data_IF_682832729180
#
_entry.id   IF_682832729180
#
_cell.length_a   1.000
_cell.length_b   1.000
_cell.length_c   1.000
_cell.angle_alpha   90.00
_cell.angle_beta   90.00
_cell.angle_gamma   90.00
#
_symmetry.space_group_name_H-M   'P 1'
#
loop_
_entity.id
_entity.type
_entity.pdbx_description
1 polymer ?
#
# COMPACT_ATOMS: atom_id res chain seq x y z
N UNK A 1 -17.72 -18.19 -27.07
CA UNK A 1 -19.22 -18.32 -26.74
C UNK A 1 -19.40 -16.96 -25.82
N UNK A 2 -20.82 -16.13 -26.12
CA UNK A 2 -20.98 -15.16 -24.83
C UNK A 2 -20.21 -14.50 -24.32
N UNK A 3 -20.31 -12.86 -24.69
CA UNK A 3 -19.95 -11.71 -24.10
C UNK A 3 -20.23 -12.24 -22.52
N UNK A 4 -19.73 -11.89 -20.91
CA UNK A 4 -20.21 -10.95 -20.31
C UNK A 4 -19.49 -9.56 -20.13
N UNK A 5 -19.68 -8.39 -20.51
CA UNK A 5 -19.13 -7.07 -20.39
C UNK A 5 -18.47 -6.90 -18.85
N UNK A 6 -17.04 -6.84 -18.83
CA UNK A 6 -15.91 -6.59 -17.84
C UNK A 6 -16.50 -5.97 -16.90
N UNK A 7 -17.44 -5.82 -15.56
CA UNK A 7 -17.32 -5.35 -14.63
C UNK A 7 -17.57 -3.77 -14.47
N UNK A 8 -17.39 -3.35 -15.27
CA UNK A 8 -17.50 -1.23 -15.56
C UNK A 8 -16.00 -1.10 -15.53
N UNK A 9 -15.12 -1.76 -15.42
CA UNK A 9 -13.68 -1.23 -15.00
C UNK A 9 -13.16 -1.34 -16.33
N UNK A 10 -11.94 -0.23 -16.10
CA UNK A 10 -11.20 0.01 -17.34
C UNK A 10 -9.49 -0.57 -17.09
N UNK A 11 -8.95 -1.12 -18.01
CA UNK A 11 -7.82 -1.60 -17.82
C UNK A 11 -6.85 -1.47 -19.33
N UNK A 12 -5.06 -1.17 -18.86
CA UNK A 12 -4.29 -0.65 -19.50
C UNK A 12 -4.48 0.58 -19.81
N UNK A 13 -3.27 1.24 -20.27
CA UNK A 13 -2.66 2.39 -20.22
C UNK A 13 -3.65 3.62 -20.85
N UNK A 14 -3.43 4.39 -20.21
CA UNK A 14 -4.58 5.68 -20.47
C UNK A 14 -5.91 6.23 -19.81
N UNK A 15 -6.53 7.17 -20.20
CA UNK A 15 -8.01 7.49 -19.67
C UNK A 15 -7.91 8.53 -18.82
N UNK A 16 -8.84 9.06 -18.40
CA UNK A 16 -8.80 9.64 -17.44
C UNK A 16 -7.59 9.22 -16.08
N UNK A 17 -7.02 10.21 -15.42
CA UNK A 17 -6.02 10.25 -14.25
C UNK A 17 -4.47 9.63 -14.50
N UNK A 18 -4.70 9.70 -15.91
CA UNK A 18 -3.42 9.07 -16.87
C UNK A 18 -2.05 9.64 -16.43
N UNK A 19 -1.11 9.34 -16.04
CA UNK A 19 0.45 10.29 -15.65
C UNK A 19 -0.42 10.55 -14.20
N UNK A 20 -1.06 10.53 -13.55
CA UNK A 20 -1.43 10.84 -12.08
C UNK A 20 -1.93 12.05 -12.12
N UNK A 21 -2.30 12.91 -13.12
CA UNK A 21 -3.15 13.87 -14.02
C UNK A 21 -4.47 13.95 -12.91
N UNK A 22 -4.81 15.01 -12.29
CA UNK A 22 -6.46 15.65 -11.70
C UNK A 22 -7.20 15.06 -13.09
N UNK A 23 -7.87 14.46 -12.49
CA UNK A 23 -9.50 13.56 -13.49
C UNK A 23 -10.77 14.70 -12.42
N UNK A 24 -11.38 14.13 -13.45
CA UNK A 24 -13.06 15.18 -13.45
C UNK A 24 -13.84 14.02 -13.96
N UNK A 25 -15.11 13.79 -13.59
CA UNK A 25 -16.12 13.64 -14.48
C UNK A 25 -16.73 14.33 -14.98
N UNK A 26 -16.52 15.62 -16.27
CA UNK A 26 -16.84 16.47 -16.55
C UNK A 26 -18.80 16.59 -16.81
N UNK A 27 -19.53 15.75 -17.50
CA UNK A 27 -21.05 15.82 -18.12
C UNK A 27 -21.90 15.27 -16.69
N UNK A 28 -21.52 15.34 -15.42
CA UNK A 28 -22.07 15.50 -14.31
C UNK A 28 -21.77 16.05 -13.19
N UNK A 29 -22.14 17.21 -12.62
CA UNK A 29 -21.26 18.00 -11.55
C UNK A 29 -22.25 17.62 -10.59
N UNK A 30 -23.72 17.22 -10.54
CA UNK A 30 -24.28 17.23 -9.82
C UNK A 30 -24.33 15.38 -9.71
N UNK A 31 -23.11 14.71 -9.71
CA UNK A 31 -23.05 13.22 -9.52
C UNK A 31 -22.05 12.84 -8.53
N UNK A 32 -21.11 14.18 -8.54
CA UNK A 32 -19.57 14.02 -7.54
C UNK A 32 -20.53 14.54 -6.13
N UNK A 33 -21.59 14.45 -5.55
CA UNK A 33 -22.00 14.21 -4.40
C UNK A 33 -22.94 13.62 -4.09
N UNK A 34 -22.70 12.48 -5.18
CA UNK A 34 -24.21 10.96 -4.94
C UNK A 34 -23.45 10.33 -3.80
N UNK A 35 -23.67 9.38 -2.95
CA UNK A 35 -23.93 8.65 -1.87
C UNK A 35 -22.42 7.47 -2.07
N UNK A 36 -21.76 7.04 -2.86
CA UNK A 36 -20.34 6.89 -2.58
C UNK A 36 -19.45 7.46 -2.45
N UNK A 37 -19.23 8.80 -2.73
CA UNK A 37 -18.59 9.57 -1.80
C UNK A 37 -18.76 9.80 -0.04
N UNK A 38 -19.91 9.12 0.52
CA UNK A 38 -20.52 9.80 1.94
C UNK A 38 -20.17 8.05 2.31
N UNK A 39 -20.20 7.34 1.45
CA UNK A 39 -19.68 6.02 1.78
C UNK A 39 -17.89 5.73 2.01
N UNK A 40 -17.00 6.02 0.92
CA UNK A 40 -15.93 5.46 0.85
C UNK A 40 -14.87 6.75 1.64
N UNK A 41 -15.68 8.22 1.77
CA UNK A 41 -14.88 9.03 2.00
C UNK A 41 -13.71 9.91 1.07
N UNK A 42 -13.95 9.92 -0.05
CA UNK A 42 -13.47 9.64 -1.48
C UNK A 42 -14.34 9.28 -2.69
N UNK A 43 -13.56 10.07 -3.99
CA UNK A 43 -14.53 9.79 -5.12
C UNK A 43 -14.73 8.82 -6.04
N UNK A 44 -15.07 7.43 -5.20
CA UNK A 44 -14.79 6.32 -5.45
C UNK A 44 -15.68 6.17 -7.07
N UNK A 45 -16.70 6.93 -7.53
CA UNK A 45 -17.04 6.99 -8.54
C UNK A 45 -16.45 7.51 -9.72
N UNK A 46 -15.50 8.22 -9.59
CA UNK A 46 -14.70 8.93 -10.48
C UNK A 46 -13.39 7.80 -10.76
N UNK A 47 -13.09 6.74 -9.46
CA UNK A 47 -12.23 5.72 -9.17
C UNK A 47 -12.45 4.68 -10.58
N UNK A 48 -13.90 4.30 -10.25
CA UNK A 48 -14.25 3.16 -11.08
C UNK A 48 -14.06 3.66 -12.90
N UNK A 49 -13.75 5.02 -12.96
CA UNK A 49 -13.64 5.61 -14.42
C UNK A 49 -12.35 5.17 -14.74
N UNK A 50 -10.93 5.26 -13.89
CA UNK A 50 -9.73 5.48 -14.09
C UNK A 50 -9.32 4.21 -14.05
N UNK A 51 -8.31 4.00 -14.81
CA UNK A 51 -7.96 2.73 -15.45
C UNK A 51 -7.27 2.09 -13.93
N UNK A 52 -7.12 0.81 -13.89
CA UNK A 52 -6.33 -0.02 -12.89
C UNK A 52 -4.93 0.13 -13.37
N UNK A 53 -4.61 -0.11 -14.74
CA UNK A 53 -3.11 0.08 -14.95
C UNK A 53 -2.46 1.34 -15.79
N UNK A 54 -3.42 2.74 -14.64
CA UNK A 54 -3.07 4.50 -15.17
C UNK A 54 -1.29 4.12 -14.67
N UNK A 55 -0.51 5.17 -15.40
CA UNK A 55 1.09 5.09 -15.06
C UNK A 55 0.51 6.54 -13.62
N UNK A 56 2.03 5.99 -13.43
CA UNK A 56 1.57 7.53 -12.07
C UNK A 56 2.88 8.33 -12.14
N UNK A 57 3.49 9.54 -12.27
CA UNK A 57 4.45 10.29 -11.86
C UNK A 57 6.05 9.40 -11.31
N UNK A 58 7.11 9.17 -11.45
CA UNK A 58 7.97 8.88 -11.02
C UNK A 58 8.64 10.20 -10.11
N UNK A 59 7.79 10.48 -9.17
CA UNK A 59 8.93 11.48 -8.07
C UNK A 59 10.11 11.38 -7.63
N UNK A 60 10.74 9.74 -7.83
CA UNK A 60 11.88 9.62 -6.81
C UNK A 60 13.20 10.86 -7.60
N UNK A 61 13.82 11.22 -7.07
CA UNK A 61 15.33 11.48 -6.63
C UNK A 61 15.93 11.34 -7.83
N UNK A 62 16.70 12.37 -8.19
CA UNK A 62 17.76 11.62 -9.83
C UNK A 62 18.50 10.69 -9.41
N UNK A 63 19.25 10.88 -8.04
CA UNK A 63 19.92 10.01 -7.28
C UNK A 63 19.53 8.46 -7.29
N UNK A 64 18.10 8.47 -7.57
CA UNK A 64 17.24 6.94 -6.73
C UNK A 64 17.21 6.25 -7.86
N UNK A 65 17.25 7.01 -9.16
CA UNK A 65 17.19 6.65 -10.49
C UNK A 65 18.50 5.85 -10.95
N UNK A 66 19.15 6.01 -10.67
CA UNK A 66 20.95 6.20 -10.96
C UNK A 66 21.30 5.11 -10.12
N UNK A 67 21.03 4.35 -9.41
CA UNK A 67 20.92 3.34 -8.37
C UNK A 67 20.96 2.02 -8.98
N UNK A 68 21.66 0.69 -8.78
CA UNK A 68 21.77 -0.13 -9.21
C UNK A 68 21.96 -0.88 -8.06
N UNK A 69 20.54 -2.12 -7.77
CA UNK A 69 20.34 -3.28 -6.79
C UNK A 69 21.19 -4.25 -7.64
N UNK A 70 21.30 -5.27 -6.61
CA UNK A 70 21.89 -6.43 -6.46
C UNK A 70 20.59 -7.55 -6.94
N UNK A 71 20.87 -8.33 -7.98
CA UNK A 71 20.02 -9.21 -8.61
C UNK A 71 19.08 -10.30 -7.83
N UNK A 72 19.96 -10.37 -6.76
CA UNK A 72 19.34 -11.15 -6.04
C UNK A 72 18.99 -10.69 -3.90
N UNK A 73 17.54 -10.69 -4.49
CA UNK A 73 17.29 -9.79 -3.31
C UNK A 73 15.90 -11.09 -2.63
N UNK A 74 15.41 -10.92 -1.34
CA UNK A 74 14.86 -12.00 -1.08
C UNK A 74 13.25 -11.77 -1.27
N UNK A 75 12.34 -12.56 -1.48
CA UNK A 75 11.10 -11.98 -2.51
C UNK A 75 10.29 -11.32 -0.91
N UNK A 76 9.23 -11.24 -1.64
CA UNK A 76 8.29 -10.38 -0.83
C UNK A 76 6.75 -11.07 -0.98
N UNK A 77 6.00 -11.12 0.41
CA UNK A 77 4.98 -11.12 0.45
C UNK A 77 3.80 -9.88 1.21
N UNK A 78 3.02 -9.42 -0.10
CA UNK A 78 2.86 -8.16 -0.12
C UNK A 78 1.24 -8.15 0.33
N UNK A 79 0.89 -7.46 2.01
CA UNK A 79 -0.30 -7.66 2.28
C UNK A 79 -1.39 -6.47 2.23
N UNK A 80 -2.04 -6.57 1.92
CA UNK A 80 -3.11 -5.11 2.02
C UNK A 80 -4.70 -5.90 3.18
N UNK A 81 -4.64 -5.42 3.91
CA UNK A 81 -6.29 -4.89 4.60
C UNK A 81 -6.97 -4.15 4.43
N UNK A 82 -8.38 -4.89 4.22
CA UNK A 82 -9.89 -4.10 3.63
C UNK A 82 -10.55 -4.27 4.48
N UNK A 83 -11.56 -3.22 4.42
CA UNK A 83 -13.23 -3.60 5.04
C UNK A 83 -13.93 -2.19 4.08
N UNK A 84 -15.08 -3.01 3.52
CA UNK A 84 -15.47 -2.37 2.58
C UNK A 84 -14.99 -1.30 1.80
N UNK A 85 -13.70 -1.65 1.38
CA UNK A 85 -13.11 -0.66 0.26
C UNK A 85 -14.06 -0.40 -1.21
N UNK A 86 -13.32 0.00 -1.91
CA UNK A 86 -13.85 0.46 -3.38
C UNK A 86 -13.12 -0.56 -4.33
N UNK A 87 -13.88 -1.46 -4.90
CA UNK A 87 -13.37 -2.56 -5.72
C UNK A 87 -12.19 -1.87 -6.79
N UNK A 88 -12.86 -1.01 -7.47
CA UNK A 88 -11.61 -0.38 -8.11
C UNK A 88 -10.55 0.16 -7.72
N UNK A 89 -10.52 0.76 -6.33
CA UNK A 89 -8.94 1.08 -5.54
C UNK A 89 -8.07 0.00 -5.31
N UNK A 90 -8.84 -1.31 -4.68
CA UNK A 90 -8.39 -2.25 -4.19
C UNK A 90 -7.28 -3.13 -5.34
N UNK A 91 -8.17 -3.23 -6.37
CA UNK A 91 -7.45 -3.83 -7.78
C UNK A 91 -6.79 -3.42 -8.32
N UNK A 92 -6.48 -1.64 -8.29
CA UNK A 92 -5.42 -0.38 -8.69
C UNK A 92 -4.55 -1.08 -7.81
N UNK A 93 -4.78 -0.64 -6.79
CA UNK A 93 -3.23 -1.46 -5.68
C UNK A 93 -2.57 -2.97 -5.85
N UNK A 94 -3.61 -4.04 -6.54
CA UNK A 94 -3.16 -5.17 -6.64
C UNK A 94 -2.38 -4.93 -8.53
N UNK A 95 -2.95 -4.66 -9.07
CA UNK A 95 -2.24 -3.99 -10.71
C UNK A 95 -0.94 -3.34 -10.50
N UNK A 96 -0.84 -2.55 -9.66
CA UNK A 96 0.27 -1.35 -9.43
C UNK A 96 1.17 -2.21 -8.71
N UNK A 97 1.01 -2.92 -8.13
CA UNK A 97 2.19 -4.01 -7.15
C UNK A 97 2.57 -5.23 -8.29
N UNK A 98 1.95 -5.38 -8.67
CA UNK A 98 1.97 -6.63 -10.05
C UNK A 98 2.81 -6.16 -11.15
N UNK A 99 2.64 -5.03 -11.81
CA UNK A 99 2.97 -3.98 -12.61
C UNK A 99 4.39 -3.36 -12.36
N UNK A 100 4.56 -3.20 -11.09
CA UNK A 100 5.79 -1.98 -10.77
C UNK A 100 6.31 -2.93 -9.41
N UNK A 101 6.69 -4.46 -9.60
CA UNK A 101 7.42 -5.41 -9.05
C UNK A 101 7.84 -6.46 -9.76
N UNK A 102 9.27 -6.34 -10.20
CA UNK A 102 10.01 -8.07 -10.73
C UNK A 102 9.67 -8.80 -10.30
N UNK A 103 8.89 -9.79 -11.38
CA UNK A 103 8.37 -11.25 -10.83
C UNK A 103 8.97 -12.18 -9.87
N UNK A 104 10.61 -12.18 -10.00
CA UNK A 104 11.11 -12.84 -8.94
C UNK A 104 11.49 -12.17 -7.86
N UNK A 105 10.92 -11.26 -7.45
CA UNK A 105 10.76 -10.74 -6.20
C UNK A 105 9.61 -11.16 -5.50
N UNK A 106 8.51 -10.50 -6.15
CA UNK A 106 6.97 -10.98 -5.47
C UNK A 106 6.63 -12.53 -5.65
N UNK A 107 6.62 -12.80 -4.65
CA UNK A 107 6.23 -14.24 -3.75
C UNK A 107 4.59 -14.33 -4.34
N UNK A 108 4.04 -13.61 -3.86
CA UNK A 108 2.29 -13.40 -3.44
C UNK A 108 1.87 -12.45 -2.89
N UNK A 109 0.26 -11.98 -3.37
CA UNK A 109 -0.32 -10.85 -2.76
C UNK A 109 -1.20 -11.55 -1.66
N UNK A 110 -1.51 -11.25 -0.53
CA UNK A 110 -2.35 -11.45 0.44
C UNK A 110 -3.45 -10.38 0.22
N UNK A 111 -4.59 -10.24 0.20
CA UNK A 111 -6.07 -9.70 0.56
C UNK A 111 -6.85 -9.53 1.93
N UNK A 112 -6.49 -9.16 3.06
CA UNK A 112 -7.03 -9.25 4.01
C UNK A 112 -8.27 -9.16 4.44
N UNK A 113 -9.69 -9.20 3.82
CA UNK A 113 -10.60 -8.68 4.11
C UNK A 113 -11.31 -9.21 5.88
N UNK A 114 -10.94 -7.60 6.51
CA UNK A 114 -11.37 -7.88 7.74
C UNK A 114 -13.06 -7.47 7.80
N UNK A 115 -13.90 -8.12 7.16
CA UNK A 115 -15.41 -8.95 7.49
C UNK A 115 -16.11 -7.55 6.84
N UNK A 116 -15.64 -7.34 5.54
CA UNK A 116 -16.77 -7.04 4.69
C UNK A 116 -18.03 -6.96 4.14
N UNK A 117 -19.22 -6.65 4.31
CA UNK A 117 -20.37 -6.48 4.13
C UNK A 117 -20.87 -6.29 2.38
N UNK A 118 -19.89 -5.88 1.77
CA UNK A 118 -19.74 -5.60 0.48
C UNK A 118 -19.60 -6.73 -0.71
N UNK A 119 -20.79 -7.32 -1.79
CA UNK A 119 -21.06 -8.38 -2.29
C UNK A 119 -20.39 -8.30 -3.39
N UNK A 120 -19.74 -7.17 -3.56
CA UNK A 120 -18.98 -7.07 -4.91
C UNK A 120 -17.18 -7.60 -4.43
N UNK A 121 -17.35 -7.19 -3.10
CA UNK A 121 -15.34 -7.55 -2.45
C UNK A 121 -15.37 -9.31 -2.27
N UNK A 122 -16.95 -10.18 -1.85
CA UNK A 122 -16.85 -11.26 -1.50
C UNK A 122 -16.82 -11.79 -3.15
N UNK A 123 -17.58 -11.65 -3.86
CA UNK A 123 -17.60 -12.02 -5.56
C UNK A 123 -17.45 -12.01 -6.70
N UNK A 124 -17.04 -10.68 -6.59
CA UNK A 124 -16.47 -9.98 -7.83
C UNK A 124 -14.91 -10.20 -7.81
N UNK A 125 -14.38 -9.57 -6.19
CA UNK A 125 -13.07 -9.53 -6.22
C UNK A 125 -12.53 -10.81 -6.47
N UNK A 126 -12.91 -11.88 -5.87
CA UNK A 126 -12.43 -13.29 -5.82
C UNK A 126 -12.81 -13.90 -7.28
N UNK A 127 -13.36 -13.82 -8.19
CA UNK A 127 -13.69 -14.09 -9.79
C UNK A 127 -12.67 -13.57 -10.34
N UNK A 128 -12.13 -12.23 -10.30
CA UNK A 128 -11.48 -11.28 -10.75
C UNK A 128 -9.79 -11.59 -10.57
N UNK A 129 -9.58 -12.16 -8.83
CA UNK A 129 -8.19 -12.22 -9.00
C UNK A 129 -7.66 -13.70 -9.33
N UNK A 130 -8.27 -14.60 -9.15
CA UNK A 130 -8.33 -15.89 -9.26
C UNK A 130 -8.30 -15.93 -10.93
N UNK A 131 -8.94 -15.36 -11.76
CA UNK A 131 -9.09 -15.20 -13.24
C UNK A 131 -7.83 -14.85 -13.65
N UNK A 132 -7.67 -13.36 -13.14
CA UNK A 132 -6.16 -12.27 -13.24
C UNK A 132 -4.56 -12.43 -13.30
N UNK A 133 -4.79 -13.28 -11.88
CA UNK A 133 -3.54 -13.75 -10.92
C UNK A 133 -3.44 -15.09 -10.13
N UNK A 134 -3.83 -15.89 -10.92
CA UNK A 134 -3.85 -17.38 -10.93
C UNK A 134 -2.81 -17.96 -9.74
N UNK A 135 -3.07 -18.25 -8.57
CA UNK A 135 -2.20 -18.33 -7.78
C UNK A 135 -1.30 -17.06 -7.28
N UNK A 136 -0.75 -16.26 -7.48
CA UNK A 136 -0.55 -15.19 -6.99
C UNK A 136 -1.17 -14.17 -6.04
N UNK A 137 -2.15 -13.77 -6.59
CA UNK A 137 -2.98 -13.37 -5.46
C UNK A 137 -3.85 -14.48 -4.46
N UNK A 138 -3.86 -13.87 -2.91
CA UNK A 138 -4.95 -15.07 -2.35
C UNK A 138 -5.69 -13.94 -1.58
N UNK A 139 -6.72 -14.55 -1.10
CA UNK A 139 -7.79 -13.69 -0.39
C UNK A 139 -7.89 -13.97 0.60
N UNK A 140 -7.69 -13.82 1.74
CA UNK A 140 -7.92 -14.34 3.54
C UNK A 140 -8.98 -13.76 3.89
N UNK A 141 -10.22 -14.23 5.07
CA UNK A 141 -11.09 -13.27 5.29
C UNK A 141 -11.43 -13.79 6.44
N UNK A 142 -11.78 -12.49 7.36
CA UNK A 142 -12.37 -12.94 8.98
C UNK A 142 -13.55 -13.39 8.94
N UNK A 143 -14.37 -14.37 9.66
CA UNK A 143 -15.56 -14.38 10.41
C UNK A 143 -16.70 -13.45 11.15
N UNK A 144 -15.67 -12.25 10.95
CA UNK A 144 -16.43 -11.07 12.34
C UNK A 144 -14.98 -9.95 11.96
N UNK A 145 -15.22 -8.95 12.19
CA UNK A 145 -14.39 -7.63 12.39
C UNK A 145 -13.53 -7.80 13.70
N UNK A 146 -11.77 -7.68 13.33
CA UNK A 146 -11.43 -7.59 14.13
C UNK A 146 -10.74 -6.99 14.37
N UNK A 147 -10.56 -5.89 13.31
CA UNK A 147 -9.43 -4.71 13.54
C UNK A 147 -8.29 -5.00 12.56
N UNK A 148 -7.75 -3.87 12.46
CA UNK A 148 -6.16 -4.04 11.54
C UNK A 148 -5.14 -4.48 12.04
N UNK A 149 -5.33 -4.55 13.21
CA UNK A 149 -3.86 -5.23 14.15
C UNK A 149 -4.51 -6.46 13.91
N UNK A 150 -5.21 -7.30 14.16
CA UNK A 150 -5.66 -8.38 13.94
C UNK A 150 -5.82 -9.10 12.50
N UNK A 151 -5.96 -8.15 11.52
CA UNK A 151 -6.02 -8.54 10.21
C UNK A 151 -4.71 -8.43 9.66
N UNK A 152 -3.50 -7.39 10.23
CA UNK A 152 -1.79 -7.59 9.82
C UNK A 152 -1.61 -9.00 10.15
N UNK A 153 -1.73 -9.53 11.28
CA UNK A 153 -1.12 -11.34 12.16
C UNK A 153 -1.69 -11.98 11.29
N UNK A 154 -2.88 -11.92 10.95
CA UNK A 154 -3.79 -12.95 9.85
C UNK A 154 -2.81 -12.99 8.41
N UNK A 155 -2.39 -11.55 7.99
CA UNK A 155 -2.12 -11.70 6.80
C UNK A 155 -0.26 -12.17 7.04
N UNK A 156 0.00 -11.82 7.57
CA UNK A 156 1.36 -12.45 8.40
C UNK A 156 1.45 -14.20 8.43
N UNK A 157 0.35 -14.42 8.70
CA UNK A 157 -0.18 -16.32 8.98
C UNK A 157 0.14 -16.53 8.21
N UNK A 158 -0.56 -15.93 6.55
CA UNK A 158 -0.73 -16.06 5.69
C UNK A 158 0.64 -16.24 4.44
N UNK A 159 1.79 -15.29 4.81
CA UNK A 159 2.58 -15.02 4.45
C UNK A 159 3.63 -15.89 4.22
N UNK A 160 4.47 -16.68 3.16
CA UNK A 160 5.27 -17.17 2.89
C UNK A 160 6.67 -17.02 2.48
N UNK A 161 6.67 -15.81 2.25
CA UNK A 161 8.13 -14.87 1.39
C UNK A 161 9.03 -14.67 2.95
N UNK A 162 10.48 -14.51 2.65
CA UNK A 162 11.37 -13.97 3.72
C UNK A 162 11.25 -12.74 4.37
N UNK A 163 10.68 -11.94 3.16
CA UNK A 163 10.26 -10.53 3.84
C UNK A 163 8.52 -10.66 3.47
N UNK A 164 7.69 -9.60 4.25
CA UNK A 164 6.63 -9.05 4.53
C UNK A 164 6.21 -7.43 4.35
N UNK A 165 5.72 -7.03 3.91
CA UNK A 165 5.23 -5.87 3.19
C UNK A 165 3.50 -5.63 3.58
N UNK A 166 3.62 -4.59 4.58
CA UNK A 166 1.73 -4.10 5.08
C UNK A 166 1.36 -3.27 4.20
N UNK A 167 0.52 -2.88 3.94
CA UNK A 167 0.21 -1.60 3.35
C UNK A 167 -1.54 -1.33 3.27
N UNK A 168 -1.69 0.01 3.13
CA UNK A 168 -3.34 0.18 2.95
C UNK A 168 -3.68 -0.38 1.18
N UNK A 169 -4.77 -1.03 1.94
CA UNK A 169 -5.74 -1.20 0.41
C UNK A 169 -5.86 -0.12 -0.89
N UNK A 170 -5.57 0.97 -0.51
CA UNK A 170 -6.29 2.41 -1.60
C UNK A 170 -4.62 2.69 -1.52
N UNK A 171 -3.03 2.38 -2.25
CA UNK A 171 -1.92 2.49 -2.88
C UNK A 171 -1.50 2.21 -4.17
N UNK A 172 -0.87 3.14 -4.45
CA UNK A 172 -0.20 3.07 -5.69
C UNK A 172 0.81 2.67 -6.06
N UNK A 173 1.56 1.80 -6.43
CA UNK A 173 3.24 1.40 -6.18
C UNK A 173 3.73 1.98 -7.42
N UNK A 174 4.84 3.11 -6.91
CA UNK A 174 6.10 3.80 -8.10
C UNK A 174 6.95 2.80 -8.31
N UNK A 175 7.95 2.99 -9.92
CA UNK A 175 8.45 2.04 -10.11
C UNK A 175 9.79 1.20 -9.21
N UNK A 176 10.12 0.90 -9.40
CA UNK A 176 11.15 0.40 -8.92
C UNK A 176 11.62 0.56 -7.21
N UNK A 177 10.24 0.70 -6.88
CA UNK A 177 9.83 0.88 -4.95
C UNK A 177 10.34 0.02 -4.06
N UNK A 178 10.81 -1.43 -4.44
CA UNK A 178 11.08 -2.67 -4.03
C UNK A 178 12.56 -3.09 -3.44
N UNK A 179 13.18 -3.15 -4.64
CA UNK A 179 14.59 -3.19 -4.80
C UNK A 179 15.35 -1.92 -3.44
N UNK A 180 15.48 -1.08 -3.63
CA UNK A 180 15.61 -0.49 -2.03
C UNK A 180 15.40 -0.59 -1.37
N UNK A 181 13.95 -0.78 -0.41
CA UNK A 181 13.34 -1.41 0.52
C UNK A 181 14.09 -3.17 0.65
N UNK A 182 14.09 -3.86 0.11
CA UNK A 182 14.63 -5.50 0.02
C UNK A 182 15.93 -5.32 0.07
N UNK A 183 16.55 -4.37 -0.27
CA UNK A 183 18.33 -4.09 -0.44
C UNK A 183 18.66 -3.91 1.05
N UNK A 184 17.85 -2.99 1.74
CA UNK A 184 18.23 -2.66 3.07
C UNK A 184 17.81 -3.45 4.19
N UNK A 185 16.98 -4.40 4.24
CA UNK A 185 16.54 -5.68 4.68
C UNK A 185 17.65 -6.95 4.21
N UNK A 186 17.93 -6.69 3.43
CA UNK A 186 18.83 -8.07 3.11
C UNK A 186 20.25 -7.26 4.02
N UNK A 187 20.64 -6.47 4.35
CA UNK A 187 21.76 -6.02 4.60
C UNK A 187 22.10 -5.96 6.28
N UNK A 188 20.64 -6.69 6.56
CA UNK A 188 20.64 -6.28 8.40
C UNK A 188 18.88 -6.88 8.25
N UNK A 189 18.52 -8.19 8.77
CA UNK A 189 17.30 -8.22 8.48
C UNK A 189 16.52 -8.00 9.78
N UNK A 190 16.52 -7.12 11.16
CA UNK A 190 16.73 -5.83 11.82
C UNK A 190 15.66 -5.03 11.81
N UNK A 191 15.96 -4.62 10.45
CA UNK A 191 15.40 -3.19 10.08
C UNK A 191 13.82 -3.16 9.35
N UNK A 192 13.45 -2.39 9.95
CA UNK A 192 11.78 -1.91 9.66
C UNK A 192 12.30 -1.47 9.11
N UNK A 193 11.64 -1.02 7.35
CA UNK A 193 11.56 -0.10 6.57
C UNK A 193 10.15 0.78 6.13
N UNK A 194 10.24 1.78 6.21
CA UNK A 194 8.82 2.85 5.73
C UNK A 194 9.54 3.20 4.18
N UNK A 195 8.63 3.13 3.25
CA UNK A 195 8.68 3.75 1.61
C UNK A 195 8.34 4.92 2.22
N UNK A 196 8.41 6.09 1.43
CA UNK A 196 8.26 7.25 1.39
C UNK A 196 7.15 7.12 0.40
N UNK A 197 5.72 8.32 0.81
CA UNK A 197 4.50 8.40 0.59
C UNK A 197 4.01 9.44 0.30
N UNK A 198 3.77 8.91 -0.82
CA UNK A 198 3.27 10.51 -1.63
C UNK A 198 1.75 10.30 -1.74
N UNK A 199 1.19 11.80 -1.89
CA UNK A 199 -0.30 11.44 -2.00
C UNK A 199 -1.24 11.76 -2.94
N UNK A 200 -2.13 10.47 -3.29
CA UNK A 200 -3.22 10.62 -4.35
C UNK A 200 -4.86 11.20 -3.64
N UNK A 201 -5.10 12.68 -4.15
CA UNK A 201 -5.79 13.41 -3.43
C UNK A 201 -7.15 12.37 -3.99
N UNK A 202 -8.26 12.68 -2.71
CA UNK A 202 -8.99 11.75 -2.69
C UNK A 202 -10.46 12.27 -3.43
N UNK A 203 -10.49 13.43 -3.99
CA UNK A 203 -11.64 13.89 -4.90
C UNK A 203 -11.09 13.99 -6.32
N UNK A 204 -9.67 13.61 -6.94
CA UNK A 204 -9.70 13.90 -8.77
C UNK A 204 -8.54 12.59 -9.02
N UNK A 205 -7.89 11.99 -7.59
CA UNK A 205 -6.91 11.12 -7.70
C UNK A 205 -5.57 11.77 -8.64
N UNK A 206 -5.37 13.03 -8.12
CA UNK A 206 -4.21 13.39 -8.92
C UNK A 206 -3.27 13.47 -7.77
N UNK A 207 -1.91 12.63 -8.12
CA UNK A 207 -0.49 12.25 -7.26
C UNK A 207 -0.34 13.57 -6.98
N UNK A 208 0.05 13.67 -6.35
CA UNK A 208 1.64 14.68 -5.39
C UNK A 208 2.52 14.16 -4.45
N UNK A 209 4.00 14.70 -4.96
CA UNK A 209 4.63 14.16 -3.77
C UNK A 209 4.55 15.17 -2.76
N UNK A 210 4.96 14.13 -1.69
CA UNK A 210 5.04 14.62 -0.39
C UNK A 210 6.73 15.16 -0.16
N UNK A 211 7.29 16.12 0.19
CA UNK A 211 8.24 15.90 0.78
C UNK A 211 8.83 15.34 1.71
N UNK A 212 9.97 14.86 1.94
CA UNK A 212 10.57 13.94 2.56
C UNK A 212 10.78 14.19 3.75
N UNK A 213 10.37 13.41 4.62
CA UNK A 213 10.32 13.72 6.35
C UNK A 213 10.91 12.44 7.37
N UNK A 214 11.13 12.60 8.00
CA UNK A 214 10.95 11.74 9.46
C UNK A 214 9.68 11.54 10.19
N UNK A 215 9.44 10.52 10.81
CA UNK A 215 8.20 10.42 11.52
C UNK A 215 8.00 10.48 13.03
N UNK A 216 7.30 11.31 13.58
CA UNK A 216 7.60 11.76 15.31
C UNK A 216 6.39 11.32 15.62
N UNK A 217 6.29 11.80 16.91
CA UNK A 217 4.57 11.55 18.05
C UNK A 217 4.87 12.63 19.01
N UNK A 218 3.78 13.59 19.25
CA UNK A 218 3.35 14.03 20.10
C UNK A 218 3.10 13.75 21.59
N UNK A 219 3.01 14.43 22.18
CA UNK A 219 2.84 13.26 23.45
C UNK A 219 1.49 13.18 23.82
N UNK A 220 0.75 13.25 23.15
CA UNK A 220 -0.41 12.72 23.13
C UNK A 220 -0.96 11.76 22.07
N UNK A 221 0.39 11.08 21.83
CA UNK A 221 0.79 9.88 20.91
C UNK A 221 -0.09 10.04 20.09
N UNK A 222 -0.41 11.25 18.81
CA UNK A 222 -0.58 11.71 17.81
C UNK A 222 0.98 11.19 16.58
N UNK A 223 0.92 10.38 15.83
CA UNK A 223 1.88 10.41 14.66
C UNK A 223 2.10 11.55 14.12
N UNK A 224 3.14 12.04 13.67
CA UNK A 224 3.33 13.28 13.02
C UNK A 224 4.66 13.16 11.48
N UNK A 225 4.77 14.36 11.06
CA UNK A 225 6.10 14.32 10.28
C UNK A 225 6.83 15.26 10.82
N UNK A 226 8.29 15.26 11.11
CA UNK A 226 9.35 15.69 11.63
C UNK A 226 10.14 16.27 10.51
N UNK A 227 10.68 17.19 10.39
CA UNK A 227 12.16 17.64 9.63
C UNK A 227 13.26 16.07 10.05
N UNK A 228 13.59 15.88 8.75
CA UNK A 228 14.83 14.44 8.72
C UNK A 228 15.97 15.47 9.89
N UNK A 229 16.51 13.84 10.08
CA UNK A 229 18.07 14.67 11.38
C UNK A 229 18.84 15.27 10.33
N UNK A 230 19.50 16.02 11.13
CA UNK A 230 20.69 17.06 10.81
C UNK A 230 21.95 16.25 10.11
N UNK A 231 21.98 15.48 10.44
CA UNK A 231 23.46 14.89 9.88
C UNK A 231 22.46 14.17 8.38
N UNK A 232 21.34 14.10 8.11
CA UNK A 232 20.74 13.50 6.65
C UNK A 232 20.67 14.79 5.96
N UNK A 233 20.61 16.18 6.46
CA UNK A 233 20.55 17.36 6.15
C UNK A 233 21.28 17.73 5.02
N UNK A 234 23.00 17.90 6.13
CA UNK A 234 23.86 17.93 5.75
C UNK A 234 24.74 17.16 5.21
N UNK A 235 24.50 16.09 4.80
CA UNK A 235 24.68 14.98 3.81
C UNK A 235 24.29 15.40 2.40
N UNK A 236 23.35 15.96 2.34
CA UNK A 236 22.45 16.37 1.21
C UNK A 236 21.80 15.18 0.36
N UNK A 237 21.80 14.29 0.40
CA UNK A 237 21.38 12.77 0.15
C UNK A 237 20.48 12.53 0.43
N UNK A 238 19.46 12.67 -1.21
CA UNK A 238 18.13 12.18 -0.90
C UNK A 238 17.82 10.64 -1.21
N UNK A 239 18.49 10.05 -1.52
CA UNK A 239 18.61 8.63 -1.77
C UNK A 239 19.08 7.64 -0.57
N UNK A 240 19.79 8.37 0.40
CA UNK A 240 19.96 7.79 1.37
C UNK A 240 18.74 7.46 2.30
N UNK A 241 18.73 6.56 3.45
CA UNK A 241 17.83 6.40 4.19
C UNK A 241 17.35 6.94 5.26
N UNK A 242 16.55 7.61 5.63
CA UNK A 242 15.95 8.49 6.57
C UNK A 242 15.60 7.95 7.63
N UNK A 243 16.49 7.98 8.87
CA UNK A 243 16.22 7.30 10.41
C UNK A 243 14.98 8.31 10.99
N UNK A 244 14.36 7.34 11.76
CA UNK A 244 13.14 7.73 12.55
C UNK A 244 12.48 7.12 13.23
N UNK A 245 12.17 8.18 14.52
CA UNK A 245 12.35 7.38 15.59
C UNK A 245 10.42 6.99 15.72
N UNK A 246 9.64 7.02 15.05
CA UNK A 246 8.29 6.92 14.63
C UNK A 246 8.10 5.97 13.60
N UNK A 247 7.13 5.13 13.50
CA UNK A 247 6.41 4.45 11.97
C UNK A 247 5.04 5.12 12.07
N UNK A 248 5.19 5.57 10.33
CA UNK A 248 3.75 6.01 10.57
C UNK A 248 2.68 4.51 9.83
N UNK A 249 1.66 4.25 10.49
CA UNK A 249 0.99 3.08 10.27
C UNK A 249 0.25 2.48 9.09
N UNK A 250 0.47 3.44 8.06
CA UNK A 250 -0.17 2.94 6.57
C UNK A 250 0.74 2.14 5.80
N UNK A 251 2.10 2.14 6.41
CA UNK A 251 2.79 0.97 5.65
C UNK A 251 4.36 1.13 6.00
N UNK A 252 4.91 -0.36 6.31
CA UNK A 252 5.62 -0.63 6.57
C UNK A 252 6.19 -2.32 5.65
N UNK A 253 7.62 -2.79 6.12
CA UNK A 253 7.91 -3.43 5.34
C UNK A 253 9.17 -4.01 6.24
N UNK A 254 9.09 -5.82 6.51
CA UNK A 254 9.79 -6.11 8.32
C UNK A 254 10.42 -7.60 7.37
N UNK A 255 11.00 -8.10 7.74
CA UNK A 255 11.53 -9.55 7.72
C UNK A 255 10.48 -10.11 8.31
N UNK A 256 10.09 -11.46 7.94
CA UNK A 256 9.06 -12.09 8.24
C UNK A 256 9.39 -13.15 9.92
N UNK A 257 10.37 -13.49 10.36
CA UNK A 257 10.65 -14.12 11.65
C UNK A 257 11.16 -13.12 12.05
N UNK A 258 11.91 -12.46 11.92
CA UNK A 258 12.14 -11.28 13.03
C UNK A 258 10.90 -10.22 13.44
N UNK A 259 9.87 -9.95 13.01
CA UNK A 259 8.88 -9.54 13.14
C UNK A 259 8.07 -10.68 13.75
N UNK A 260 8.33 -11.88 13.85
CA UNK A 260 7.45 -13.12 14.82
C UNK A 260 8.53 -12.86 16.96
N UNK A 261 9.62 -12.33 16.12
CA UNK A 261 10.93 -12.42 17.32
C UNK A 261 10.59 -11.25 17.91
N UNK A 262 10.24 -10.19 17.57
CA UNK A 262 9.75 -9.18 18.16
C UNK A 262 8.37 -8.49 19.05
N UNK A 263 7.03 -9.92 18.80
CA UNK A 263 6.03 -10.37 19.59
C UNK A 263 5.14 -9.51 18.17
N UNK A 264 5.35 -9.45 17.13
CA UNK A 264 4.48 -8.76 16.03
C UNK A 264 3.68 -7.61 16.50
N UNK A 265 2.27 -7.71 16.28
CA UNK A 265 1.73 -6.38 17.09
C UNK A 265 0.89 -7.25 17.99
N UNK A 266 0.60 -5.83 19.52
CA UNK A 266 0.06 -6.67 19.95
C UNK A 266 -1.33 -6.91 20.19
N UNK A 267 -1.59 -8.10 20.22
CA UNK A 267 -3.19 -8.81 20.04
C UNK A 267 -4.41 -7.67 21.12
N UNK A 268 -3.91 -7.52 22.20
CA UNK A 268 -4.82 -6.71 22.92
C UNK A 268 -4.86 -5.51 22.67
N UNK A 269 -4.64 -4.71 21.51
CA UNK A 269 -5.19 -3.33 20.74
C UNK A 269 -6.33 -3.62 19.72
N UNK A 270 -7.51 -3.04 20.02
CA UNK A 270 -8.59 -3.47 19.22
C UNK A 270 -8.26 -2.00 17.90
N UNK A 271 -9.06 -2.79 17.14
CA UNK A 271 -9.40 -2.11 16.50
C UNK A 271 -8.44 -0.56 15.24
N UNK A 272 -7.77 -0.03 15.67
CA UNK A 272 -6.76 0.84 15.30
C UNK A 272 -6.24 1.81 15.85
N UNK A 273 -4.84 2.44 16.30
CA UNK A 273 -4.75 3.57 16.68
C UNK A 273 -3.53 2.89 17.81
N UNK A 274 -2.19 3.26 17.73
CA UNK A 274 -1.21 3.83 18.92
C UNK A 274 -0.31 2.43 18.43
N UNK A 275 -0.83 1.57 17.30
CA UNK A 275 0.13 0.79 16.91
C UNK A 275 1.71 0.41 16.42
N UNK A 276 1.40 1.69 15.16
CA UNK A 276 2.81 2.10 14.84
C UNK A 276 3.85 3.06 15.57
N UNK A 277 2.89 3.66 16.68
CA UNK A 277 3.71 4.16 17.79
C UNK A 277 4.34 2.97 18.76
N UNK A 278 3.84 2.12 19.24
CA UNK A 278 4.04 0.76 19.77
C UNK A 278 5.60 0.10 19.11
N UNK A 279 5.39 -0.51 17.81
CA UNK A 279 6.10 -1.03 17.19
C UNK A 279 7.34 -0.24 16.95
N UNK A 280 6.96 1.47 17.01
CA UNK A 280 8.25 2.05 16.66
C UNK A 280 9.11 2.62 18.02
N UNK A 281 8.42 2.22 18.90
CA UNK A 281 9.03 2.16 20.17
C UNK A 281 10.42 1.37 20.48
N UNK A 282 9.85 -0.12 19.72
CA UNK A 282 9.86 -1.21 20.21
C UNK A 282 11.37 -1.36 19.61
N UNK A 283 11.23 -0.80 18.45
CA UNK A 283 12.69 -0.99 17.54
C UNK A 283 13.19 0.49 17.66
N UNK A 284 13.42 1.48 18.61
CA UNK A 284 14.31 2.07 18.59
C UNK A 284 15.70 1.79 18.86
#
# INVERSE_FOLDING_TARGET
MGLAKPMGLVEGPGGLGQGGAAASLRDHPHEVEGGKYEEYGYNAQLSDRISLDRIIPDYRPKKCKQISYPDVLPQISVVFIFVNEALSVILRSVHSVVNHTPAHLLKEIILVDDNSDSVELKLNLDQYVNKRYPGLVKVVRNNKREGLIRARILGWQAATAPVVGFFDAHVEFNVAWAEPILTRVKEDRTRVILPAIDNIKYNTFEVQQYANAAHGYSWGLWCMYISPPQTWLEKGDESAPIRTPAMIGCSFVVDREYFEEIGLLDPGMEVYGGENIELGMRNN
#
